data_IF_648713655572
#
_entry.id   IF_648713655572
#
_cell.length_a   1.000
_cell.length_b   1.000
_cell.length_c   1.000
_cell.angle_alpha   90.00
_cell.angle_beta   90.00
_cell.angle_gamma   90.00
#
_symmetry.space_group_name_H-M   'P 1'
#
loop_
_entity.id
_entity.type
_entity.pdbx_description
1 polymer ?
#
# COMPACT_ATOMS: atom_id res chain seq x y z
N UNK A 1 -26.72 -37.86 15.45
CA UNK A 1 -26.89 -38.64 13.95
C UNK A 1 -26.91 -37.25 13.25
N UNK A 2 -25.60 -36.98 12.92
CA UNK A 2 -25.20 -35.97 12.09
C UNK A 2 -25.62 -35.71 10.91
N UNK A 3 -26.04 -34.07 9.81
CA UNK A 3 -25.86 -33.90 8.82
C UNK A 3 -25.83 -32.30 8.64
N UNK A 4 -24.71 -31.46 8.97
CA UNK A 4 -24.29 -30.58 8.75
C UNK A 4 -23.54 -30.76 7.23
N UNK A 5 -24.49 -29.84 6.49
CA UNK A 5 -23.99 -29.95 4.77
C UNK A 5 -24.64 -29.01 4.13
N UNK A 6 -24.02 -28.06 3.69
CA UNK A 6 -24.13 -26.87 3.14
C UNK A 6 -23.78 -25.65 3.52
N UNK A 7 -23.06 -24.32 2.83
CA UNK A 7 -22.08 -24.33 2.50
C UNK A 7 -21.21 -23.32 2.62
N UNK A 8 -20.00 -23.29 3.13
CA UNK A 8 -18.99 -22.77 3.33
C UNK A 8 -18.50 -21.41 1.80
N UNK A 9 -18.53 -22.03 0.63
CA UNK A 9 -18.14 -21.10 0.11
C UNK A 9 -19.40 -19.63 -0.55
N UNK A 10 -20.23 -20.16 -0.67
CA UNK A 10 -21.28 -18.75 -0.80
C UNK A 10 -21.06 -17.43 0.33
N UNK A 11 -20.89 -18.15 1.65
CA UNK A 11 -20.84 -16.74 2.59
C UNK A 11 -19.53 -16.41 2.33
N UNK A 12 -18.08 -17.05 1.88
CA UNK A 12 -17.04 -16.48 1.04
C UNK A 12 -17.01 -15.34 0.06
N UNK A 13 -17.86 -15.47 -0.93
CA UNK A 13 -17.97 -15.08 -2.28
C UNK A 13 -18.70 -13.85 -1.60
N UNK A 14 -19.72 -13.85 -0.88
CA UNK A 14 -20.12 -12.90 -0.26
C UNK A 14 -19.42 -11.75 0.15
N UNK A 15 -18.41 -12.65 1.07
CA UNK A 15 -17.56 -11.97 1.93
C UNK A 15 -16.91 -10.77 0.84
N UNK A 16 -16.22 -11.86 -0.11
CA UNK A 16 -15.08 -11.37 -1.22
C UNK A 16 -15.84 -10.57 -2.28
N UNK A 17 -17.05 -10.46 -2.18
CA UNK A 17 -17.92 -9.19 -3.25
C UNK A 17 -18.15 -7.61 -2.33
N UNK A 18 -18.36 -8.28 -0.70
CA UNK A 18 -17.94 -7.12 0.05
C UNK A 18 -16.89 -6.45 0.37
N UNK A 19 -15.73 -7.31 -0.04
CA UNK A 19 -14.39 -7.02 0.40
C UNK A 19 -14.16 -5.60 -1.14
N UNK A 20 -14.74 -6.11 -2.56
CA UNK A 20 -14.42 -5.77 -3.60
C UNK A 20 -15.38 -4.10 -3.37
N UNK A 21 -16.85 -4.31 -2.94
CA UNK A 21 -17.37 -2.99 -2.39
C UNK A 21 -16.81 -1.80 -1.64
N UNK A 22 -16.30 -2.56 -0.36
CA UNK A 22 -15.37 -1.34 0.55
C UNK A 22 -14.12 -1.14 -0.12
N UNK A 23 -13.53 -1.79 -0.96
CA UNK A 23 -12.23 -1.31 -2.02
C UNK A 23 -12.48 -0.14 -3.12
N UNK A 24 -13.80 -0.46 -3.68
CA UNK A 24 -14.69 0.18 -4.76
C UNK A 24 -15.24 1.62 -3.88
N UNK A 25 -15.41 1.38 -2.94
CA UNK A 25 -16.12 2.45 -1.39
C UNK A 25 -14.82 3.33 -1.08
N UNK A 26 -13.43 2.50 -1.15
CA UNK A 26 -12.29 3.74 -1.33
C UNK A 26 -12.12 4.65 -2.24
N UNK A 27 -12.59 3.86 -3.04
CA UNK A 27 -11.73 4.22 -4.19
C UNK A 27 -12.57 5.50 -4.72
N UNK A 28 -13.78 4.92 -4.50
CA UNK A 28 -14.79 5.98 -4.56
C UNK A 28 -14.55 7.73 -3.72
N UNK A 29 -14.46 7.14 -2.93
CA UNK A 29 -14.06 8.56 -1.60
C UNK A 29 -12.73 9.21 -1.81
N UNK A 30 -11.90 7.97 -2.66
CA UNK A 30 -10.53 8.74 -2.69
C UNK A 30 -10.90 10.12 -4.40
N UNK A 31 -11.36 9.24 -4.90
CA UNK A 31 -11.65 9.71 -6.24
C UNK A 31 -12.14 11.42 -6.00
N UNK A 32 -13.87 11.26 -5.08
CA UNK A 32 -14.53 12.27 -4.47
C UNK A 32 -13.37 13.64 -3.92
N UNK A 33 -12.70 13.27 -3.11
CA UNK A 33 -11.56 13.85 -2.37
C UNK A 33 -10.66 14.31 -3.68
N UNK A 34 -10.21 13.54 -4.22
CA UNK A 34 -9.62 14.53 -6.01
C UNK A 34 -10.14 15.07 -6.33
N UNK A 35 -11.60 14.51 -6.62
CA UNK A 35 -12.23 16.26 -7.66
C UNK A 35 -12.41 17.15 -6.89
N UNK A 36 -12.87 17.29 -5.34
CA UNK A 36 -12.71 18.56 -4.48
C UNK A 36 -11.58 19.07 -4.61
N UNK A 37 -10.42 18.50 -4.57
CA UNK A 37 -8.81 19.32 -4.20
C UNK A 37 -8.63 19.77 -5.59
N UNK A 38 -9.10 19.03 -6.78
CA UNK A 38 -8.14 19.70 -7.92
C UNK A 38 -6.87 19.46 -8.51
N UNK A 39 -6.32 18.38 -7.69
CA UNK A 39 -4.70 18.09 -7.59
C UNK A 39 -4.53 17.18 -9.03
N UNK A 40 -3.49 17.70 -9.71
CA UNK A 40 -2.81 16.89 -11.45
C UNK A 40 -2.59 15.40 -10.58
N UNK A 41 -3.01 14.58 -9.61
CA UNK A 41 -2.50 13.37 -8.94
C UNK A 41 -3.82 12.31 -9.48
N UNK A 42 -3.56 11.52 -10.45
CA UNK A 42 -4.29 10.68 -10.65
C UNK A 42 -4.85 9.71 -9.38
N UNK A 43 -6.32 9.25 -9.86
CA UNK A 43 -7.15 9.04 -8.55
C UNK A 43 -6.60 7.54 -7.88
N UNK A 44 -5.85 6.35 -8.22
CA UNK A 44 -5.22 5.61 -7.69
C UNK A 44 -4.23 6.00 -6.61
N UNK A 45 -3.16 6.95 -6.99
CA UNK A 45 -2.35 7.78 -5.88
C UNK A 45 -2.78 7.96 -5.06
N UNK A 46 -4.09 8.66 -4.90
CA UNK A 46 -4.93 9.44 -3.72
C UNK A 46 -5.86 7.69 -3.21
N UNK A 47 -5.94 6.78 -3.61
CA UNK A 47 -6.75 5.61 -3.13
C UNK A 47 -5.72 4.92 -2.75
N UNK A 48 -3.96 5.34 -3.21
CA UNK A 48 -2.88 4.20 -2.12
C UNK A 48 -2.59 5.26 -0.98
N UNK A 49 -2.96 6.12 -0.80
CA UNK A 49 -2.94 7.16 0.33
C UNK A 49 -3.88 7.05 1.18
N UNK A 50 -4.92 7.17 0.90
CA UNK A 50 -6.39 6.75 1.59
C UNK A 50 -6.09 5.39 2.25
N UNK A 51 -5.77 4.57 1.48
CA UNK A 51 -5.49 2.73 1.86
C UNK A 51 -4.84 2.82 2.95
N UNK A 52 -3.49 3.29 2.75
CA UNK A 52 -1.95 3.31 3.44
C UNK A 52 -2.70 3.80 5.43
N UNK A 53 -3.33 5.29 4.96
CA UNK A 53 -3.92 5.62 6.14
C UNK A 53 -5.19 5.11 6.90
N UNK A 54 -6.18 3.77 5.98
CA UNK A 54 -6.88 3.07 6.89
C UNK A 54 -6.40 1.83 7.75
N UNK A 55 -5.40 1.49 6.65
CA UNK A 55 -4.36 0.56 7.45
C UNK A 55 -3.36 1.10 8.44
N UNK A 56 -3.01 2.47 8.74
CA UNK A 56 -2.39 3.13 9.72
C UNK A 56 -3.46 3.37 11.13
N UNK A 57 -4.88 3.17 10.64
CA UNK A 57 -5.79 3.51 11.54
C UNK A 57 -6.05 2.05 12.13
N UNK A 58 -5.94 0.48 11.82
CA UNK A 58 -5.71 -0.58 11.92
C UNK A 58 -7.08 -0.71 12.16
N UNK A 59 -7.82 -0.17 10.94
CA UNK A 59 -9.19 -0.33 10.80
C UNK A 59 -9.81 -1.70 9.68
N UNK A 60 -8.26 -2.05 9.02
CA UNK A 60 -7.91 -2.88 7.56
C UNK A 60 -7.34 -4.03 8.02
N UNK A 61 -8.11 -5.22 7.62
CA UNK A 61 -7.59 -6.89 8.15
C UNK A 61 -6.67 -7.09 6.69
N UNK A 62 -5.55 -7.16 6.42
CA UNK A 62 -4.49 -7.66 5.72
C UNK A 62 -5.14 -8.71 4.85
N UNK A 63 -5.89 -9.55 5.12
CA UNK A 63 -6.37 -10.91 4.43
C UNK A 63 -7.52 -9.96 3.44
N UNK A 64 -7.44 -8.71 3.69
CA UNK A 64 -8.83 -8.77 1.92
C UNK A 64 -8.17 -8.32 1.15
N UNK A 65 -6.41 -7.46 1.01
CA UNK A 65 -6.13 -7.06 0.06
C UNK A 65 -5.59 -8.30 -0.90
N UNK A 66 -5.42 -9.15 -0.04
CA UNK A 66 -4.51 -10.23 -0.93
C UNK A 66 -5.10 -11.10 -1.78
N UNK A 67 -6.80 -11.24 -1.60
CA UNK A 67 -7.57 -11.94 -2.65
C UNK A 67 -7.91 -11.49 -3.76
N UNK A 68 -8.07 -10.25 -3.61
CA UNK A 68 -8.28 -9.17 -5.19
C UNK A 68 -7.65 -8.28 -5.76
N UNK A 69 -5.77 -8.85 -4.79
CA UNK A 69 -4.50 -8.29 -5.80
C UNK A 69 -4.55 -9.51 -6.70
N UNK A 70 -4.53 -10.71 -6.17
CA UNK A 70 -4.05 -11.78 -7.23
C UNK A 70 -4.94 -12.15 -8.50
N UNK A 71 -6.11 -11.37 -8.27
CA UNK A 71 -7.01 -11.38 -9.67
C UNK A 71 -6.73 -10.03 -10.44
N UNK A 72 -6.42 -8.95 -10.02
CA UNK A 72 -5.91 -8.07 -10.76
C UNK A 72 -4.63 -8.18 -11.03
N UNK A 73 -3.68 -8.86 -10.60
CA UNK A 73 -2.38 -9.30 -11.37
C UNK A 73 -2.32 -10.06 -12.14
N UNK A 74 -3.53 -10.91 -12.48
CA UNK A 74 -4.34 -11.71 -13.89
C UNK A 74 -4.73 -10.64 -15.03
N UNK A 75 -5.45 -9.84 -14.48
CA UNK A 75 -5.94 -8.91 -15.64
C UNK A 75 -4.60 -8.16 -15.88
N UNK A 76 -3.66 -7.79 -14.79
CA UNK A 76 -2.77 -6.86 -15.54
C UNK A 76 -1.81 -7.48 -16.91
N UNK A 77 -1.60 -8.65 -16.56
CA UNK A 77 -1.01 -9.63 -17.97
C UNK A 77 -1.86 -9.16 -19.08
N UNK A 78 -3.51 -9.53 -18.58
CA UNK A 78 -4.05 -9.04 -20.26
C UNK A 78 -4.04 -7.63 -20.74
N UNK A 79 -4.39 -6.75 -19.75
CA UNK A 79 -3.47 -5.66 -19.82
C UNK A 79 -2.50 -4.78 -20.69
N UNK A 80 -1.27 -5.63 -20.42
CA UNK A 80 -0.13 -5.57 -20.88
C UNK A 80 0.04 -5.90 -22.56
N UNK A 81 -0.53 -6.48 -22.75
CA UNK A 81 -1.17 -7.21 -24.21
C UNK A 81 -1.33 -6.12 -24.83
N UNK A 82 -2.92 -5.82 -24.95
CA UNK A 82 -3.18 -4.27 -25.66
C UNK A 82 -2.38 -2.73 -25.33
N UNK A 83 -1.44 -2.62 -24.37
CA UNK A 83 -1.04 -1.77 -23.87
C UNK A 83 0.98 -1.84 -24.97
N UNK A 84 0.77 -2.96 -24.76
CA UNK A 84 2.45 -2.92 -25.87
C UNK A 84 2.11 -3.65 -27.00
N UNK A 85 1.08 -3.79 -27.62
CA UNK A 85 0.68 -3.57 -29.04
C UNK A 85 0.11 -1.90 -29.69
N UNK A 86 -0.63 -1.43 -28.50
CA UNK A 86 -0.33 0.31 -28.38
C UNK A 86 0.99 0.88 -28.80
N UNK A 87 1.82 0.82 -28.55
CA UNK A 87 3.04 1.29 -28.31
C UNK A 87 3.84 0.53 -29.90
N UNK A 88 3.67 -0.60 -29.82
CA UNK A 88 4.43 -1.13 -31.21
C UNK A 88 3.70 -0.13 -32.06
N UNK A 89 2.79 0.52 -32.40
CA UNK A 89 2.02 1.24 -33.62
C UNK A 89 3.10 2.38 -33.55
N UNK A 90 3.09 3.24 -32.65
CA UNK A 90 3.58 4.66 -32.05
C UNK A 90 5.13 4.46 -32.09
N UNK A 91 6.17 3.14 -32.38
CA UNK A 91 7.64 3.02 -32.23
C UNK A 91 7.62 3.80 -33.14
N UNK A 92 7.67 4.37 -34.44
CA UNK A 92 8.26 5.55 -35.70
C UNK A 92 8.49 7.19 -34.67
N UNK A 93 7.32 7.24 -33.77
CA UNK A 93 8.10 8.46 -33.14
C UNK A 93 8.42 8.38 -31.76
N UNK A 94 8.62 7.41 -31.33
CA UNK A 94 9.29 6.68 -29.68
C UNK A 94 11.19 6.68 -30.45
N UNK A 95 11.14 6.21 -31.75
CA UNK A 95 12.31 6.36 -32.17
C UNK A 95 13.11 7.97 -32.37
N UNK A 96 12.23 8.66 -32.88
CA UNK A 96 12.39 9.90 -32.97
C UNK A 96 12.41 11.20 -31.71
N UNK A 97 11.74 10.47 -30.57
CA UNK A 97 11.64 11.38 -29.14
C UNK A 97 11.81 10.22 -28.32
N UNK A 98 12.69 8.73 -28.15
CA UNK A 98 12.34 7.81 -27.47
C UNK A 98 13.58 8.48 -26.29
N UNK A 99 14.52 9.06 -26.70
CA UNK A 99 15.58 9.68 -25.73
C UNK A 99 15.52 10.90 -24.71
N UNK A 100 13.88 11.35 -25.28
CA UNK A 100 13.42 12.22 -24.11
C UNK A 100 12.17 11.56 -22.93
N UNK A 101 11.59 10.03 -23.60
CA UNK A 101 11.08 8.58 -22.69
C UNK A 101 12.12 8.36 -21.81
N UNK A 102 13.08 8.24 -22.24
CA UNK A 102 14.32 7.42 -21.46
C UNK A 102 14.95 8.53 -20.12
N UNK A 103 14.79 10.10 -20.75
CA UNK A 103 15.21 10.67 -19.85
C UNK A 103 14.02 11.24 -18.47
N UNK A 104 12.81 10.89 -18.84
CA UNK A 104 12.05 10.70 -18.48
C UNK A 104 11.67 9.74 -17.43
N UNK A 105 11.60 8.89 -17.27
CA UNK A 105 11.70 7.78 -16.32
C UNK A 105 12.70 7.16 -15.62
N UNK A 106 14.49 7.73 -16.53
CA UNK A 106 15.30 8.00 -14.94
C UNK A 106 15.39 9.26 -14.28
N UNK A 107 15.00 10.05 -14.20
CA UNK A 107 14.66 11.23 -13.52
C UNK A 107 13.40 10.94 -12.55
N UNK A 108 12.30 10.29 -13.34
CA UNK A 108 11.14 9.80 -12.58
C UNK A 108 11.64 8.61 -11.26
N UNK A 109 12.48 7.87 -11.72
CA UNK A 109 13.08 6.74 -10.92
C UNK A 109 14.05 7.59 -9.60
N UNK A 110 15.04 8.36 -10.33
CA UNK A 110 16.10 8.92 -9.27
C UNK A 110 14.90 10.02 -8.00
N UNK A 111 13.85 10.73 -8.92
CA UNK A 111 13.27 11.20 -8.11
C UNK A 111 12.27 10.70 -6.98
N UNK A 112 11.74 9.11 -7.30
CA UNK A 112 11.04 8.44 -6.49
C UNK A 112 11.89 7.75 -5.51
N UNK A 113 12.81 7.36 -5.75
CA UNK A 113 14.16 7.07 -4.60
C UNK A 113 14.22 8.00 -3.90
N UNK A 114 14.43 9.21 -4.15
CA UNK A 114 15.00 10.41 -3.32
C UNK A 114 13.13 10.69 -2.13
N UNK A 115 12.89 10.83 -3.14
CA UNK A 115 11.50 11.00 -2.16
C UNK A 115 11.01 9.81 -0.78
N UNK A 116 11.20 8.74 -1.45
CA UNK A 116 11.37 7.51 -0.68
C UNK A 116 12.47 7.24 0.51
N UNK A 117 13.33 7.87 0.58
CA UNK A 117 14.63 8.09 1.03
C UNK A 117 14.98 8.96 2.44
N UNK A 118 13.89 10.59 1.81
CA UNK A 118 13.19 11.69 2.58
C UNK A 118 11.86 11.35 3.83
N UNK A 119 11.20 10.57 3.01
CA UNK A 119 9.78 9.86 3.67
C UNK A 119 10.57 8.71 5.18
N UNK A 120 11.50 8.40 4.97
CA UNK A 120 12.36 7.33 5.77
C UNK A 120 13.17 7.86 6.52
N UNK A 121 13.67 8.66 5.82
CA UNK A 121 15.23 9.69 7.07
C UNK A 121 14.05 10.34 8.06
N UNK A 122 12.86 11.24 7.65
CA UNK A 122 12.08 11.98 8.18
C UNK A 122 11.24 10.92 9.37
N UNK A 123 11.33 9.81 8.63
CA UNK A 123 10.36 8.81 9.98
C UNK A 123 11.25 8.40 10.69
N UNK A 124 12.44 8.32 10.36
CA UNK A 124 13.43 7.69 11.59
C UNK A 124 13.70 9.00 12.33
N UNK A 125 13.72 10.09 11.54
CA UNK A 125 14.64 11.09 12.76
C UNK A 125 13.03 11.70 13.80
N UNK A 126 11.63 11.43 13.00
CA UNK A 126 10.62 11.53 14.14
C UNK A 126 11.01 10.59 15.59
N UNK A 127 11.19 9.48 14.78
CA UNK A 127 11.20 8.00 16.23
C UNK A 127 12.33 8.22 16.76
N UNK A 128 13.71 8.70 16.27
CA UNK A 128 14.83 9.34 17.02
C UNK A 128 14.16 10.56 18.20
N UNK A 129 13.24 11.03 17.98
CA UNK A 129 12.67 12.23 18.86
C UNK A 129 10.95 11.77 19.73
N UNK A 130 11.17 10.22 19.70
CA UNK A 130 10.10 9.53 20.42
C UNK A 130 10.85 8.60 20.96
N UNK A 131 11.97 7.95 20.70
CA UNK A 131 12.90 6.85 21.34
C UNK A 131 13.75 7.79 22.52
N UNK A 132 14.23 9.22 22.26
CA UNK A 132 14.78 9.52 23.22
C UNK A 132 13.32 9.64 24.81
N UNK A 133 12.55 9.09 24.62
CA UNK A 133 11.47 9.29 26.26
C UNK A 133 11.14 7.89 26.46
N UNK A 134 11.81 6.73 26.15
CA UNK A 134 11.55 5.31 26.49
C UNK A 134 13.47 4.35 26.54
N UNK A 135 13.49 4.61 27.81
CA UNK A 135 14.70 3.95 28.74
C UNK A 135 15.68 5.35 28.61
N UNK A 136 15.79 5.35 29.77
CA UNK A 136 16.49 5.00 30.78
C UNK A 136 15.88 4.71 32.79
N UNK A 137 15.03 4.35 32.48
CA UNK A 137 14.80 3.98 34.03
C UNK A 137 13.99 2.84 34.71
N UNK A 138 13.82 1.53 34.32
CA UNK A 138 13.64 0.62 34.64
C UNK A 138 14.25 -0.96 34.95
N UNK A 139 15.49 -0.55 35.58
CA UNK A 139 16.50 -2.24 36.00
C UNK A 139 17.28 -1.47 36.98
N UNK A 140 16.01 -1.17 38.25
CA UNK A 140 17.06 -0.69 39.91
C UNK A 140 16.25 -1.87 40.62
N UNK A 141 16.48 -3.20 40.83
CA UNK A 141 15.20 -3.67 41.43
C UNK A 141 15.86 -5.43 41.61
N UNK A 142 17.07 -5.69 41.60
CA UNK A 142 17.50 -7.04 42.05
C UNK A 142 18.52 -7.51 41.96
N UNK A 143 18.87 -6.72 43.12
CA UNK A 143 20.45 -6.84 43.92
C UNK A 143 20.55 -7.21 45.09
N UNK A 144 18.96 -6.87 45.76
CA UNK A 144 18.85 -7.06 46.91
C UNK A 144 17.76 -7.90 48.00
N UNK A 145 17.34 -9.09 47.06
CA UNK A 145 16.87 -9.77 47.73
C UNK A 145 17.35 -11.44 47.75
N UNK A 146 18.66 -11.47 47.30
CA UNK A 146 19.44 -12.89 47.29
C UNK A 146 20.16 -13.04 48.33
N UNK A 147 21.21 -11.95 48.59
CA UNK A 147 22.09 -11.74 49.91
C UNK A 147 21.65 -11.68 51.48
N UNK A 148 20.93 -11.73 52.03
CA UNK A 148 20.43 -11.92 53.03
C UNK A 148 19.42 -12.45 54.10
N UNK A 149 19.63 -13.70 53.24
CA UNK A 149 18.84 -15.26 53.64
C UNK A 149 19.81 -16.73 53.58
N UNK A 150 21.43 -15.96 53.69
CA UNK A 150 22.16 -17.10 53.54
C UNK A 150 23.23 -16.13 54.42
#
# INVERSE_FOLDING_TARGET
MDTQSTSPRLLNFAKTLSQILLLVLIWWLGSKIQTWFHLPISGGVIGLLLLLAALFSGLFKMSWIKQGSDLILAELVLFFIPCVVGIVKYKNLLLSSGWQLVIAVVVGTICVMVFTALTVYFGFKLERKLSNKKTPSAEHSDINTVGKTL
#
